data_IF_166467219714
#
_entry.id   IF_166467219714
#
_cell.length_a   1.000
_cell.length_b   1.000
_cell.length_c   1.000
_cell.angle_alpha   90.00
_cell.angle_beta   90.00
_cell.angle_gamma   90.00
#
_symmetry.space_group_name_H-M   'P 1'
#
loop_
_entity.id
_entity.type
_entity.pdbx_description
1 polymer ?
#
# COMPACT_ATOMS: atom_id res chain seq x y z
N UNK A 1 -36.59 38.65 14.20
CA UNK A 1 -36.04 37.57 13.45
C UNK A 1 -36.81 36.45 14.20
N UNK A 2 -37.70 35.46 13.37
CA UNK A 2 -38.63 34.45 13.59
C UNK A 2 -37.52 33.35 13.77
N UNK A 3 -37.12 32.58 14.48
CA UNK A 3 -36.76 31.25 14.83
C UNK A 3 -36.90 30.45 13.67
N UNK A 4 -38.30 30.16 13.62
CA UNK A 4 -39.25 29.54 12.88
C UNK A 4 -37.92 29.27 11.12
N UNK A 5 -38.04 30.30 11.02
CA UNK A 5 -37.61 30.00 9.81
C UNK A 5 -36.14 29.51 9.29
N UNK A 6 -35.61 29.37 10.71
CA UNK A 6 -34.05 28.57 10.21
C UNK A 6 -34.74 27.20 10.90
N UNK A 7 -35.89 26.29 10.58
CA UNK A 7 -36.21 24.99 10.07
C UNK A 7 -36.68 24.51 9.12
N UNK A 8 -36.02 24.14 8.14
CA UNK A 8 -36.72 23.51 7.47
C UNK A 8 -37.26 22.29 7.34
N UNK A 9 -36.90 21.62 7.58
CA UNK A 9 -37.45 20.27 7.93
C UNK A 9 -37.18 19.25 9.62
N UNK A 10 -38.58 18.53 9.83
CA UNK A 10 -37.63 17.50 10.55
C UNK A 10 -36.84 16.72 10.65
N UNK A 11 -35.06 16.77 11.07
CA UNK A 11 -34.35 15.56 10.90
C UNK A 11 -34.75 14.12 12.24
N UNK A 12 -34.93 13.23 11.33
CA UNK A 12 -34.80 12.25 12.60
C UNK A 12 -33.41 11.47 12.25
N UNK A 13 -33.26 10.93 13.93
CA UNK A 13 -31.84 9.87 13.67
C UNK A 13 -32.07 9.08 14.17
N UNK A 14 -31.16 7.89 14.32
CA UNK A 14 -31.16 6.49 14.14
C UNK A 14 -31.94 5.96 15.45
N UNK A 15 -31.63 7.18 16.43
CA UNK A 15 -32.70 7.02 17.95
C UNK A 15 -34.26 6.80 17.62
N UNK A 16 -34.57 7.78 16.70
CA UNK A 16 -35.77 8.05 16.65
C UNK A 16 -36.65 7.23 15.47
N UNK A 17 -36.17 6.40 15.12
CA UNK A 17 -36.81 5.45 14.05
C UNK A 17 -36.50 3.75 14.54
N UNK A 18 -37.13 2.50 13.52
CA UNK A 18 -36.99 1.46 13.87
C UNK A 18 -37.16 1.01 12.41
N UNK A 19 -36.37 0.17 12.21
CA UNK A 19 -36.26 -0.84 11.22
C UNK A 19 -37.63 -1.66 11.22
N UNK A 20 -38.59 -1.58 9.61
CA UNK A 20 -39.61 -2.74 10.38
C UNK A 20 -38.95 -4.04 9.59
N UNK A 21 -39.17 -5.03 10.61
CA UNK A 21 -38.95 -6.36 9.87
C UNK A 21 -39.48 -6.96 8.65
N UNK A 22 -39.40 -7.55 7.67
CA UNK A 22 -39.50 -8.00 6.78
C UNK A 22 -39.09 -9.40 6.25
N UNK A 23 -40.30 -10.07 5.36
CA UNK A 23 -39.67 -11.29 4.98
C UNK A 23 -38.40 -11.03 3.88
N UNK A 24 -37.26 -11.74 4.52
CA UNK A 24 -36.26 -12.51 3.60
C UNK A 24 -36.11 -13.00 3.56
N UNK A 25 -35.18 -13.98 2.12
CA UNK A 25 -34.91 -14.70 1.22
C UNK A 25 -33.50 -15.14 1.08
N UNK A 26 -32.58 -13.66 1.64
CA UNK A 26 -31.36 -13.75 1.20
C UNK A 26 -30.50 -13.92 2.51
N UNK A 27 -29.71 -14.54 2.09
CA UNK A 27 -28.75 -14.91 3.82
C UNK A 27 -27.72 -13.53 3.50
N UNK A 28 -27.59 -13.14 5.09
CA UNK A 28 -26.07 -12.28 5.59
C UNK A 28 -25.13 -12.42 4.68
N UNK A 29 -24.30 -13.58 4.34
CA UNK A 29 -23.72 -13.79 3.47
C UNK A 29 -23.47 -13.22 1.81
N UNK A 30 -25.02 -13.29 1.22
CA UNK A 30 -25.04 -13.42 0.04
C UNK A 30 -25.92 -11.79 -0.66
N UNK A 31 -25.58 -11.11 0.60
CA UNK A 31 -26.02 -9.93 0.61
C UNK A 31 -24.77 -8.91 -0.48
N UNK A 32 -25.48 -8.13 -1.80
CA UNK A 32 -25.03 -7.23 -2.18
C UNK A 32 -24.86 -5.91 -1.43
N UNK A 33 -23.90 -4.95 -0.97
CA UNK A 33 -23.70 -3.51 -0.39
C UNK A 33 -23.26 -2.74 -1.23
N UNK A 34 -22.76 -3.08 -2.88
CA UNK A 34 -22.41 -1.98 -3.69
C UNK A 34 -23.13 -1.17 -3.76
N UNK A 35 -22.62 0.54 -3.76
CA UNK A 35 -23.94 1.47 -4.56
C UNK A 35 -22.32 2.30 -5.01
N UNK A 36 -23.33 2.57 -6.17
CA UNK A 36 -22.63 3.87 -7.11
C UNK A 36 -22.50 5.42 -6.24
N UNK A 37 -21.38 5.51 -5.82
CA UNK A 37 -20.93 6.92 -5.12
C UNK A 37 -20.79 8.22 -6.23
N UNK A 38 -20.18 7.46 -7.72
CA UNK A 38 -21.01 8.83 -8.29
C UNK A 38 -20.86 7.82 -9.73
N UNK A 39 -20.88 8.36 -11.03
CA UNK A 39 -21.39 7.25 -12.28
C UNK A 39 -20.25 6.81 -12.87
N UNK A 40 -19.03 6.96 -12.20
CA UNK A 40 -17.77 6.17 -12.21
C UNK A 40 -17.09 5.78 -11.35
N UNK A 41 -17.42 5.69 -9.90
CA UNK A 41 -16.71 5.12 -9.35
C UNK A 41 -17.70 4.43 -7.71
N UNK A 42 -17.57 3.21 -8.06
CA UNK A 42 -18.70 2.11 -7.44
C UNK A 42 -17.84 1.59 -6.04
N UNK A 43 -18.98 1.61 -5.24
CA UNK A 43 -18.19 1.59 -3.60
C UNK A 43 -18.46 -0.16 -3.15
N UNK A 44 -18.42 -1.10 -2.91
CA UNK A 44 -18.46 -2.55 -2.63
C UNK A 44 -19.68 -2.94 -0.99
N UNK A 45 -18.74 -1.70 -0.29
CA UNK A 45 -19.44 -1.52 0.73
C UNK A 45 -19.69 0.32 1.01
N UNK A 46 -20.74 0.44 1.67
CA UNK A 46 -21.31 2.06 1.26
C UNK A 46 -21.01 2.98 2.41
N UNK A 47 -19.43 2.39 3.00
CA UNK A 47 -19.23 3.24 4.47
C UNK A 47 -17.91 4.41 3.87
N UNK A 48 -18.06 5.50 4.12
CA UNK A 48 -16.82 6.49 3.89
C UNK A 48 -16.52 7.24 5.04
N UNK A 49 -15.04 6.82 5.07
CA UNK A 49 -14.43 7.57 6.31
C UNK A 49 -14.68 9.09 6.59
N UNK A 50 -15.06 10.27 7.43
CA UNK A 50 -15.00 11.43 7.30
C UNK A 50 -13.68 11.93 6.94
N UNK A 51 -13.11 13.27 6.54
CA UNK A 51 -11.96 13.77 6.04
C UNK A 51 -11.73 14.52 7.58
N UNK A 52 -11.79 14.11 8.52
CA UNK A 52 -11.27 15.06 10.01
C UNK A 52 -9.71 14.56 10.64
N UNK A 53 -9.12 15.23 10.73
CA UNK A 53 -7.82 15.43 11.53
C UNK A 53 -7.30 14.54 12.45
N UNK A 54 -6.29 14.05 12.17
CA UNK A 54 -5.99 13.01 13.37
C UNK A 54 -6.78 11.85 13.24
N UNK A 55 -7.96 11.34 12.53
CA UNK A 55 -9.00 10.94 12.30
C UNK A 55 -8.54 9.53 10.75
N UNK A 56 -8.66 10.62 9.24
CA UNK A 56 -8.87 9.79 8.51
C UNK A 56 -7.09 9.91 7.78
N UNK A 57 -6.39 9.17 7.61
CA UNK A 57 -4.94 9.62 7.54
C UNK A 57 -4.58 8.31 6.43
N UNK A 58 -3.66 7.96 5.61
CA UNK A 58 -3.27 6.85 5.02
C UNK A 58 -3.41 5.39 5.70
N UNK A 59 -3.10 5.12 6.92
CA UNK A 59 -3.23 3.74 7.49
C UNK A 59 -5.21 3.71 7.65
N UNK A 60 -6.10 5.07 8.10
CA UNK A 60 -7.39 4.19 8.09
C UNK A 60 -7.98 4.33 6.46
N UNK A 61 -7.92 5.29 5.68
CA UNK A 61 -8.26 5.14 4.59
C UNK A 61 -8.01 3.54 3.96
N UNK A 62 -6.87 3.12 4.21
CA UNK A 62 -6.22 1.50 3.41
C UNK A 62 -7.48 0.62 4.50
N UNK A 63 -7.43 0.82 5.52
CA UNK A 63 -8.18 -0.08 6.19
C UNK A 63 -9.46 -0.49 5.24
N UNK A 64 -10.09 0.94 5.37
CA UNK A 64 -11.55 1.11 5.01
C UNK A 64 -11.28 0.77 3.19
N UNK A 65 -10.66 1.14 2.47
CA UNK A 65 -10.25 0.90 1.17
C UNK A 65 -10.53 -1.24 1.24
N UNK A 66 -9.61 -1.79 1.85
CA UNK A 66 -9.16 -2.97 1.89
C UNK A 66 -11.00 -3.77 2.41
N UNK A 67 -11.76 -3.06 3.06
CA UNK A 67 -13.35 -3.43 3.48
C UNK A 67 -14.30 -2.81 2.37
N UNK A 68 -13.70 -2.75 1.21
CA UNK A 68 -14.82 -2.05 0.49
C UNK A 68 -15.71 -0.71 0.79
N UNK A 69 -15.09 0.28 1.24
CA UNK A 69 -15.32 1.36 1.63
C UNK A 69 -14.32 2.38 1.45
N UNK A 70 -14.20 3.50 1.24
CA UNK A 70 -13.40 4.18 0.85
C UNK A 70 -12.57 5.37 1.91
N UNK A 71 -11.53 5.95 2.09
CA UNK A 71 -11.36 6.91 2.87
C UNK A 71 -10.88 8.22 2.45
N UNK A 72 -11.34 9.41 3.14
CA UNK A 72 -11.20 10.64 2.97
C UNK A 72 -10.15 11.34 3.57
N UNK A 73 -8.93 11.85 2.99
CA UNK A 73 -7.58 12.19 3.36
C UNK A 73 -8.18 13.58 4.13
N UNK A 74 -7.94 14.06 5.37
CA UNK A 74 -7.89 15.29 5.37
C UNK A 74 -7.24 16.56 5.01
N UNK A 75 -7.68 17.58 5.11
CA UNK A 75 -6.98 18.80 4.82
C UNK A 75 -6.15 19.93 5.31
N UNK A 76 -6.10 19.46 7.03
CA UNK A 76 -5.02 20.00 8.03
C UNK A 76 -3.48 19.51 7.63
N UNK A 77 -2.79 19.83 7.21
CA UNK A 77 -1.63 19.66 6.22
C UNK A 77 -1.15 20.10 5.57
N UNK A 78 0.15 20.34 5.16
CA UNK A 78 0.60 20.65 3.46
C UNK A 78 0.23 20.03 2.81
N UNK A 79 -0.05 20.43 1.30
CA UNK A 79 0.13 20.16 0.36
C UNK A 79 0.90 18.50 -0.61
N UNK A 80 2.14 18.82 0.43
CA UNK A 80 2.90 17.59 -0.20
C UNK A 80 2.71 16.30 1.10
N UNK A 81 2.27 16.79 2.38
CA UNK A 81 2.21 15.38 3.60
C UNK A 81 0.75 14.86 2.41
N UNK A 82 -0.34 15.91 2.09
CA UNK A 82 -1.25 15.55 1.87
C UNK A 82 -1.42 14.15 0.47
N UNK A 83 -0.11 14.75 0.27
CA UNK A 83 0.07 14.03 -1.06
C UNK A 83 1.03 12.24 -0.31
N UNK A 84 1.88 12.43 0.22
CA UNK A 84 2.72 11.76 0.70
C UNK A 84 1.58 10.63 1.14
N UNK A 85 0.09 10.77 2.08
CA UNK A 85 -0.64 9.94 2.61
C UNK A 85 -1.37 9.24 0.98
N UNK A 86 -1.58 10.10 0.43
CA UNK A 86 -2.34 9.61 -0.75
C UNK A 86 -1.47 8.52 -1.74
N UNK A 87 -0.37 9.00 -2.01
CA UNK A 87 0.39 8.28 -2.52
C UNK A 87 0.74 6.55 -1.03
N UNK A 88 0.72 6.83 -0.19
CA UNK A 88 0.85 5.57 1.21
C UNK A 88 -0.35 5.00 0.22
N UNK A 89 -1.43 5.33 0.50
CA UNK A 89 -2.85 4.83 0.12
C UNK A 89 -3.02 4.17 -1.65
N UNK A 90 -2.32 4.62 -2.69
CA UNK A 90 -1.94 4.17 -3.82
C UNK A 90 -1.24 2.98 -4.00
N UNK A 91 0.34 3.39 -3.21
CA UNK A 91 1.27 2.13 -3.21
C UNK A 91 0.47 0.68 -2.62
N UNK A 92 -0.23 0.97 -1.33
CA UNK A 92 -0.95 -0.12 -0.71
C UNK A 92 -1.86 -0.83 -2.26
N UNK A 93 -2.86 -0.37 -2.75
CA UNK A 93 -3.64 -0.56 -3.88
C UNK A 93 -3.25 -1.77 -4.72
N UNK A 94 -2.13 -0.87 -5.20
CA UNK A 94 -1.64 -2.16 -6.75
C UNK A 94 -1.19 -3.28 -6.70
N UNK A 95 -0.66 -4.01 -5.40
CA UNK A 95 0.72 -5.17 -5.26
C UNK A 95 1.87 -4.83 -6.11
N UNK A 96 1.89 -3.56 -6.54
CA UNK A 96 3.29 -3.71 -7.28
C UNK A 96 3.68 -2.00 -6.80
N UNK A 97 4.87 -2.10 -6.44
CA UNK A 97 5.36 -0.88 -5.56
C UNK A 97 5.88 0.19 -7.08
N UNK A 98 5.29 0.70 -7.43
CA UNK A 98 6.23 1.20 -8.87
C UNK A 98 7.04 2.87 -8.46
N UNK A 99 7.64 2.78 -7.59
CA UNK A 99 8.96 3.45 -6.74
C UNK A 99 9.25 3.06 -5.58
N UNK A 100 10.05 2.24 -5.80
CA UNK A 100 10.62 1.49 -4.51
C UNK A 100 11.63 2.21 -3.99
N UNK A 101 11.28 2.58 -2.51
CA UNK A 101 13.13 2.89 -2.00
C UNK A 101 14.03 2.04 -2.46
N UNK A 102 15.00 2.70 -2.39
CA UNK A 102 16.80 1.97 -2.73
C UNK A 102 17.94 2.26 -1.79
N UNK A 103 18.54 1.79 -2.03
CA UNK A 103 20.02 2.23 -1.55
C UNK A 103 21.26 2.19 -2.85
N UNK A 104 22.35 2.27 -2.44
CA UNK A 104 23.52 2.32 -3.38
C UNK A 104 24.24 1.56 -2.42
N UNK A 105 24.90 0.84 -3.11
CA UNK A 105 26.34 -0.06 -2.54
C UNK A 105 27.43 1.02 -2.02
N UNK A 106 26.91 2.26 -1.72
CA UNK A 106 28.01 2.64 -0.64
C UNK A 106 27.44 3.33 0.34
N UNK A 107 25.80 3.30 0.94
CA UNK A 107 25.80 3.55 1.94
C UNK A 107 25.86 2.24 2.64
N UNK A 108 25.56 2.48 4.56
CA UNK A 108 26.01 1.19 5.26
C UNK A 108 24.74 0.74 5.67
N UNK A 109 24.82 -0.66 5.94
CA UNK A 109 23.84 -1.58 6.64
C UNK A 109 23.03 -0.49 7.66
N UNK A 110 23.68 0.01 8.37
CA UNK A 110 22.95 1.15 9.19
C UNK A 110 21.85 1.63 8.66
N UNK A 111 21.95 2.10 7.22
CA UNK A 111 20.91 3.00 6.48
C UNK A 111 20.01 2.17 5.97
N UNK A 112 20.30 0.75 5.74
CA UNK A 112 19.20 0.32 5.48
C UNK A 112 18.32 -0.43 6.37
N UNK A 113 19.05 -0.78 7.33
CA UNK A 113 18.47 -1.11 8.75
C UNK A 113 17.39 0.06 9.47
N UNK A 114 17.48 1.36 9.69
CA UNK A 114 16.32 2.54 9.72
C UNK A 114 15.56 2.89 8.44
N UNK A 115 16.29 2.97 7.12
CA UNK A 115 14.60 2.47 5.92
C UNK A 115 13.88 1.71 6.20
N UNK A 116 14.59 0.42 7.00
CA UNK A 116 13.65 -0.99 6.87
C UNK A 116 12.57 -0.82 7.99
N UNK A 117 13.14 -0.32 9.08
CA UNK A 117 12.69 -0.39 10.18
C UNK A 117 11.42 1.52 10.12
N UNK A 118 11.89 2.22 10.01
CA UNK A 118 11.05 3.40 9.47
C UNK A 118 10.26 3.22 8.63
N UNK A 119 9.67 2.31 7.68
CA UNK A 119 8.89 2.16 6.52
C UNK A 119 8.17 0.62 6.53
N UNK A 120 8.79 -0.50 7.54
CA UNK A 120 8.41 -1.26 7.97
C UNK A 120 8.56 -2.48 6.90
N UNK A 121 9.87 -2.62 6.33
CA UNK A 121 9.82 -3.18 5.01
C UNK A 121 11.22 -4.55 5.45
N UNK A 122 10.83 -5.27 4.44
CA UNK A 122 11.82 -6.25 5.05
C UNK A 122 13.01 -6.64 4.17
N UNK A 123 13.38 -5.87 3.10
CA UNK A 123 14.42 -5.49 2.43
C UNK A 123 14.48 -3.98 0.89
N UNK A 124 15.42 -4.03 0.65
CA UNK A 124 15.57 -2.67 -0.36
C UNK A 124 16.40 -3.39 -1.83
N UNK A 125 15.99 -2.80 -2.35
CA UNK A 125 16.58 -3.00 -3.97
C UNK A 125 17.84 -2.11 -3.60
N UNK A 126 18.75 -2.37 -3.99
CA UNK A 126 20.44 -2.00 -4.38
C UNK A 126 20.91 -1.07 -5.90
N UNK A 127 20.81 -0.01 -5.87
CA UNK A 127 20.89 0.63 -7.27
C UNK A 127 22.92 0.96 -7.41
N UNK A 128 23.27 0.94 -8.43
CA UNK A 128 24.52 1.48 -8.56
C UNK A 128 24.90 2.75 -8.12
N UNK A 129 23.76 3.47 -8.42
CA UNK A 129 24.00 5.13 -8.88
C UNK A 129 22.20 6.20 -8.34
N UNK A 130 22.19 7.18 -8.01
CA UNK A 130 21.09 8.02 -7.68
C UNK A 130 20.13 7.92 -9.55
N UNK A 131 21.12 8.32 -10.72
CA UNK A 131 20.92 9.10 -11.62
C UNK A 131 20.31 7.92 -12.29
N UNK A 132 21.06 6.84 -12.63
CA UNK A 132 21.07 5.49 -13.28
C UNK A 132 20.18 4.51 -13.43
N UNK A 133 20.10 4.30 -11.91
CA UNK A 133 19.64 4.08 -10.85
C UNK A 133 18.96 2.07 -11.17
N UNK A 134 20.23 1.68 -12.18
CA UNK A 134 20.34 0.75 -12.26
C UNK A 134 20.62 -0.67 -11.29
N UNK A 135 19.83 -1.81 -11.40
CA UNK A 135 19.66 -3.00 -10.53
C UNK A 135 21.31 -3.81 -10.17
N UNK A 136 21.77 -3.80 -9.17
CA UNK A 136 23.09 -4.34 -8.82
C UNK A 136 23.08 -5.07 -7.47
N UNK A 137 21.79 -5.25 -6.94
CA UNK A 137 21.56 -5.95 -5.76
C UNK A 137 20.21 -5.55 -5.06
N UNK A 138 20.45 -6.61 -3.95
CA UNK A 138 19.06 -6.33 -3.14
C UNK A 138 19.54 -6.71 -1.50
N UNK A 139 19.57 -5.56 -0.56
CA UNK A 139 19.35 -6.42 0.99
C UNK A 139 18.37 -6.21 1.58
N UNK A 140 18.34 -7.33 2.57
CA UNK A 140 17.16 -7.92 3.20
C UNK A 140 17.69 -8.74 4.48
N UNK A 141 16.50 -8.41 5.64
CA UNK A 141 16.92 -8.78 6.84
C UNK A 141 17.24 -9.94 6.92
N UNK A 142 17.23 -11.12 5.88
CA UNK A 142 17.77 -12.71 6.20
C UNK A 142 19.67 -12.03 5.98
N UNK A 143 19.91 -10.91 5.37
CA UNK A 143 21.20 -10.87 5.04
C UNK A 143 21.75 -10.16 5.85
N UNK A 144 21.45 -9.11 6.70
CA UNK A 144 21.70 -8.12 7.76
C UNK A 144 21.65 -8.99 9.24
N UNK A 145 21.17 -10.65 9.32
CA UNK A 145 20.50 -11.04 10.64
C UNK A 145 21.82 -11.37 11.79
N UNK A 146 23.03 -11.32 10.86
CA UNK A 146 24.19 -11.55 11.63
C UNK A 146 24.98 -10.86 11.68
N UNK A 147 24.68 -9.63 10.81
CA UNK A 147 25.94 -8.47 11.32
C UNK A 147 25.83 -7.94 12.66
N UNK A 148 26.94 -8.15 13.00
CA UNK A 148 26.89 -6.85 14.46
C UNK A 148 27.67 -5.44 14.17
N UNK A 149 28.75 -5.21 12.87
CA UNK A 149 28.85 -3.85 12.78
C UNK A 149 28.15 -3.00 11.56
N UNK A 150 26.83 -2.39 12.29
CA UNK A 150 26.32 -1.73 11.31
C UNK A 150 26.71 -0.47 10.45
N UNK A 151 28.34 -0.82 10.70
CA UNK A 151 28.93 0.57 9.81
C UNK A 151 29.85 0.22 8.21
N UNK A 152 29.36 -1.18 7.82
CA UNK A 152 29.96 -1.65 7.11
C UNK A 152 29.04 -1.31 5.66
N UNK A 153 29.46 -1.03 4.21
CA UNK A 153 28.69 -1.04 3.25
C UNK A 153 28.07 -2.19 2.83
N UNK A 154 27.00 -1.58 2.37
CA UNK A 154 25.99 -2.69 1.66
C UNK A 154 26.07 -3.43 0.82
N UNK A 155 27.22 -3.25 0.02
CA UNK A 155 28.15 -3.58 -1.06
C UNK A 155 28.50 -5.10 -0.51
N UNK A 156 29.16 -4.70 0.59
CA UNK A 156 29.51 -6.04 1.62
C UNK A 156 28.81 -7.17 1.85
N UNK A 157 27.60 -7.26 2.24
CA UNK A 157 26.68 -7.37 2.71
C UNK A 157 25.48 -8.48 1.67
N UNK A 158 24.82 -7.38 0.89
CA UNK A 158 23.84 -7.46 -0.50
C UNK A 158 23.87 -8.58 -0.80
N UNK A 159 23.16 -9.33 -1.32
CA UNK A 159 22.43 -10.52 -2.67
C UNK A 159 22.91 -9.97 -3.46
N UNK A 160 24.18 -9.97 -4.42
CA UNK A 160 24.92 -9.45 -5.79
C UNK A 160 24.20 -10.74 -7.01
N UNK A 161 24.73 -11.67 -6.63
CA UNK A 161 24.77 -12.97 -7.57
C UNK A 161 23.41 -13.36 -7.64
N UNK A 162 23.69 -13.74 -9.04
CA UNK A 162 21.86 -14.71 -9.36
C UNK A 162 20.87 -14.00 -9.25
N UNK A 163 20.21 -12.44 -8.85
CA UNK A 163 19.32 -11.55 -8.70
C UNK A 163 18.34 -11.95 -9.80
N UNK A 164 17.03 -12.51 -9.21
CA UNK A 164 16.21 -12.89 -10.04
C UNK A 164 15.56 -11.41 -10.19
N UNK A 165 15.03 -11.00 -11.58
CA UNK A 165 13.86 -9.84 -11.64
C UNK A 165 13.20 -10.14 -12.57
N UNK A 166 11.92 -9.44 -13.10
CA UNK A 166 10.78 -9.42 -13.73
C UNK A 166 10.62 -8.17 -14.87
N UNK A 167 10.49 -7.97 -16.19
CA UNK A 167 9.90 -7.15 -16.65
C UNK A 167 9.18 -5.76 -16.08
N UNK A 168 8.94 -4.47 -16.50
CA UNK A 168 7.96 -4.29 -15.95
C UNK A 168 6.45 -4.32 -16.88
N UNK A 169 5.53 -4.28 -16.22
CA UNK A 169 3.98 -5.25 -16.63
C UNK A 169 3.97 -6.41 -16.17
N UNK A 170 4.81 -7.18 -15.43
CA UNK A 170 4.88 -8.12 -14.87
C UNK A 170 3.34 -8.28 -13.74
N UNK A 171 2.53 -9.16 -14.29
CA UNK A 171 1.37 -10.08 -13.67
C UNK A 171 1.21 -10.05 -12.21
N UNK A 172 0.65 -9.87 -11.29
CA UNK A 172 0.96 -10.72 -9.45
C UNK A 172 0.90 -11.93 -9.68
N UNK A 173 0.03 -12.74 -10.33
CA UNK A 173 0.07 -14.19 -10.86
C UNK A 173 1.30 -14.67 -11.53
N UNK A 174 1.71 -13.47 -12.37
CA UNK A 174 3.02 -14.33 -12.94
C UNK A 174 4.03 -13.81 -11.68
N UNK A 175 4.22 -12.96 -10.97
CA UNK A 175 5.22 -12.88 -10.17
C UNK A 175 5.01 -13.74 -9.04
N UNK A 176 3.89 -14.48 -8.69
CA UNK A 176 3.60 -15.63 -7.72
C UNK A 176 4.89 -16.70 -8.15
N UNK A 177 4.12 -16.83 -9.61
CA UNK A 177 5.44 -18.12 -9.72
C UNK A 177 6.48 -18.45 -9.76
N UNK A 178 6.91 -16.75 -9.87
CA UNK A 178 8.51 -16.50 -9.92
C UNK A 178 8.81 -16.55 -8.68
N UNK A 179 8.52 -15.86 -7.41
CA UNK A 179 8.34 -15.74 -5.76
C UNK A 179 8.77 -17.67 -5.78
N UNK A 180 7.74 -18.03 -6.19
CA UNK A 180 7.50 -19.48 -5.49
C UNK A 180 8.99 -20.26 -5.95
N UNK A 181 8.67 -20.31 -7.30
CA UNK A 181 10.12 -21.21 -7.77
C UNK A 181 11.35 -20.93 -7.30
N UNK A 182 11.81 -19.55 -7.08
CA UNK A 182 13.19 -19.07 -6.32
C UNK A 182 12.95 -19.14 -5.37
N UNK A 183 12.39 -19.21 -4.57
CA UNK A 183 12.02 -19.25 -3.03
C UNK A 183 12.13 -17.91 -2.51
N UNK A 184 12.07 -16.51 -3.28
CA UNK A 184 12.73 -15.59 -2.68
C UNK A 184 11.08 -14.44 -2.46
N UNK A 185 11.65 -13.27 -1.45
CA UNK A 185 10.18 -12.60 -1.13
C UNK A 185 9.73 -11.28 -2.27
N UNK A 186 10.77 -11.13 -2.80
CA UNK A 186 10.79 -9.70 -3.44
C UNK A 186 11.14 -10.07 -4.94
N UNK A 187 10.90 -9.52 -5.65
CA UNK A 187 10.83 -9.71 -7.20
C UNK A 187 11.53 -8.32 -7.59
N UNK A 188 12.15 -7.34 -7.77
CA UNK A 188 12.60 -6.38 -8.42
C UNK A 188 12.31 -6.38 -9.72
N UNK A 189 11.49 -5.38 -10.37
CA UNK A 189 10.94 -5.08 -11.57
C UNK A 189 11.76 -3.98 -12.52
N UNK A 190 12.55 -4.48 -13.52
CA UNK A 190 13.37 -3.53 -13.98
C UNK A 190 13.19 -3.41 -15.70
N UNK A 191 13.94 -2.48 -16.61
CA UNK A 191 13.44 -2.16 -17.61
C UNK A 191 14.54 -2.97 -18.33
N UNK A 192 14.64 -2.75 -19.83
CA UNK A 192 15.44 -3.74 -20.78
C UNK A 192 16.88 -3.25 -20.31
N UNK A 193 16.95 -2.10 -19.99
CA UNK A 193 18.56 -1.33 -19.39
C UNK A 193 18.81 -2.14 -17.81
N UNK A 194 18.12 -2.45 -16.99
CA UNK A 194 18.51 -2.74 -16.11
C UNK A 194 18.12 -1.90 -14.98
N UNK A 195 17.09 -1.03 -14.93
CA UNK A 195 16.86 0.12 -13.99
C UNK A 195 15.91 -0.34 -13.39
N UNK A 196 15.40 -0.47 -12.11
CA UNK A 196 14.80 -0.30 -11.31
C UNK A 196 13.53 0.15 -11.64
N UNK A 197 12.32 -0.17 -11.81
CA UNK A 197 10.71 0.64 -12.13
C UNK A 197 9.71 0.26 -11.26
N UNK A 198 10.14 -1.22 -10.10
CA UNK A 198 9.08 -1.66 -9.24
C UNK A 198 9.57 -2.74 -8.23
N UNK A 199 8.33 -3.02 -7.75
CA UNK A 199 8.42 -4.19 -6.62
C UNK A 199 8.03 -4.51 -6.54
N UNK A 200 7.68 -5.92 -6.32
CA UNK A 200 6.50 -6.95 -6.04
C UNK A 200 6.64 -7.78 -4.69
N UNK A 201 6.26 -8.02 -3.77
CA UNK A 201 6.29 -8.50 -2.75
C UNK A 201 5.29 -9.64 -2.06
N UNK A 202 5.90 -10.47 -1.46
CA UNK A 202 4.95 -11.76 -1.63
C UNK A 202 3.51 -11.34 -0.69
N UNK A 203 3.83 -10.34 0.41
CA UNK A 203 2.99 -9.58 1.47
C UNK A 203 1.75 -9.17 0.85
N UNK A 204 2.19 -7.96 -0.82
CA UNK A 204 1.53 -7.40 -1.51
C UNK A 204 0.57 -8.68 -2.24
N UNK A 205 1.06 -9.66 -2.91
CA UNK A 205 0.31 -10.55 -3.23
C UNK A 205 -0.70 -11.52 -2.47
N UNK A 206 -0.46 -11.19 -1.03
CA UNK A 206 -1.39 -11.76 0.01
C UNK A 206 -1.89 -10.93 0.12
N UNK A 207 -2.02 -9.59 0.20
CA UNK A 207 -3.20 -8.82 0.75
C UNK A 207 -3.85 -8.81 -0.76
N UNK A 208 -3.41 -8.74 -1.81
CA UNK A 208 -4.50 -8.67 -2.61
C UNK A 208 -5.56 -9.76 -2.75
N UNK A 209 -5.41 -11.07 -2.42
CA UNK A 209 -5.74 -12.11 -2.51
C UNK A 209 -6.65 -12.07 -1.52
N UNK A 210 -6.35 -11.61 -0.53
CA UNK A 210 -7.46 -11.21 0.85
C UNK A 210 -7.87 -10.36 1.00
N UNK A 211 -7.55 -9.33 0.14
CA UNK A 211 -8.73 -8.32 0.09
C UNK A 211 -9.38 -7.68 -1.71
N UNK A 212 -9.60 -8.32 -2.60
CA UNK A 212 -9.97 -8.75 -3.53
C UNK A 212 -10.80 -7.14 -4.18
#
# INVERSE_FOLDING_TARGET
MMWESKFLKEGLTFDDVLLVPAKSEVLPRDVNLSVNLTPTLKLNVPIISAGMDTVTEAQLAIAMARQGGMGIIHKNMSIEQQAEQVDKVKRSESGVISDPFFLTPEHQVYDAEHLMGKYRISGVPVVNNLDERKLVGIITNRDMRFIQDYSIKISDVMTKEQLITAPVGTTLSEAEKILQKYKIEKLPLVDNNGVLQGLITIKDIEKVIEFP
#
